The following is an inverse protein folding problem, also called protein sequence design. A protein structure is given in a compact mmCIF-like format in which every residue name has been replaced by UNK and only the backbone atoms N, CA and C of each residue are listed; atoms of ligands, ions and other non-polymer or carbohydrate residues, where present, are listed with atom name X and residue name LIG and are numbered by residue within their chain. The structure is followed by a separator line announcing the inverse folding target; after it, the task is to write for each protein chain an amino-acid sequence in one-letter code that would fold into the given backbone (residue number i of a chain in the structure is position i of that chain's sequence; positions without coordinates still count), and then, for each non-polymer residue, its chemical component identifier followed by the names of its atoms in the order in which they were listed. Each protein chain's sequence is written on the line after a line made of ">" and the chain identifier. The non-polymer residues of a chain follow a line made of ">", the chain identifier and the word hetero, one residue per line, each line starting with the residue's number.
data_IF_991375687617
#
_entry.id   IF_991375687617
#
_cell.length_a   1.000
_cell.length_b   1.000
_cell.length_c   1.000
_cell.angle_alpha   90.00
_cell.angle_beta   90.00
_cell.angle_gamma   90.00
#
_symmetry.space_group_name_H-M   'P 1'
#
loop_
_entity.id
_entity.type
_entity.pdbx_description
1 polymer ?
#
# COMPACT_ATOMS: atom_id res chain seq x y z
N UNK A 1 -28.06 -3.16 -3.72
CA UNK A 1 -28.74 -4.82 -4.87
C UNK A 1 -27.23 -5.15 -4.77
N UNK A 2 -27.58 -6.62 -4.26
CA UNK A 2 -26.26 -7.07 -3.79
C UNK A 2 -26.17 -7.89 -5.83
N UNK A 3 -24.24 -8.13 -5.78
CA UNK A 3 -24.45 -8.35 -7.70
C UNK A 3 -23.40 -9.60 -6.82
N UNK A 4 -23.51 -10.68 -7.53
CA UNK A 4 -21.85 -11.41 -7.43
C UNK A 4 -21.11 -12.08 -9.09
N UNK A 5 -20.04 -11.52 -9.11
CA UNK A 5 -19.20 -11.80 -10.60
C UNK A 5 -17.88 -12.28 -10.46
N UNK A 6 -17.23 -12.07 -11.50
CA UNK A 6 -15.69 -12.58 -11.54
C UNK A 6 -15.20 -11.94 -11.93
N UNK A 7 -14.14 -11.06 -11.36
CA UNK A 7 -13.07 -10.13 -12.07
C UNK A 7 -12.62 -10.75 -13.55
N UNK A 8 -12.76 -10.05 -14.55
CA UNK A 8 -12.26 -10.24 -15.59
C UNK A 8 -11.20 -9.45 -15.98
N UNK A 9 -10.63 -7.74 -15.31
CA UNK A 9 -10.12 -7.34 -15.58
C UNK A 9 -9.59 -6.40 -14.52
N UNK A 10 -8.20 -5.77 -14.64
CA UNK A 10 -8.18 -4.80 -13.54
C UNK A 10 -7.15 -3.97 -14.30
N UNK A 11 -7.64 -2.92 -14.80
CA UNK A 11 -6.92 -1.28 -15.43
C UNK A 11 -6.41 -0.33 -14.44
N UNK A 12 -4.64 -0.23 -14.22
CA UNK A 12 -4.32 0.59 -13.16
C UNK A 12 -3.76 1.34 -14.52
N UNK A 13 -4.16 2.84 -14.84
CA UNK A 13 -3.69 3.73 -15.62
C UNK A 13 -1.71 3.59 -15.22
N UNK A 14 -0.72 3.14 -15.95
CA UNK A 14 0.32 2.80 -15.95
C UNK A 14 1.18 4.02 -15.52
N UNK A 15 0.65 5.30 -15.73
CA UNK A 15 1.16 6.23 -16.30
C UNK A 15 1.29 7.39 -15.22
N UNK A 16 -0.13 7.42 -15.09
CA UNK A 16 -0.87 9.26 -14.85
C UNK A 16 -1.37 8.86 -13.26
N UNK A 17 -1.80 8.39 -12.59
CA UNK A 17 -2.28 7.74 -11.12
C UNK A 17 -2.17 6.26 -11.02
N UNK A 18 -1.08 6.39 -10.13
CA UNK A 18 -0.90 4.66 -10.10
C UNK A 18 -1.65 4.57 -9.14
N UNK A 19 -2.55 5.84 -8.31
CA UNK A 19 -3.39 5.34 -7.15
C UNK A 19 -4.67 5.61 -7.32
N UNK A 20 -4.86 5.48 -8.52
CA UNK A 20 -6.28 4.92 -9.13
C UNK A 20 -6.63 4.00 -10.09
N UNK A 21 -7.79 2.79 -9.32
CA UNK A 21 -7.51 1.73 -10.29
C UNK A 21 -8.84 2.11 -10.94
N UNK A 22 -9.27 1.03 -11.75
CA UNK A 22 -10.64 0.36 -12.21
C UNK A 22 -10.16 -0.86 -12.28
N UNK A 23 -11.43 -1.68 -11.10
CA UNK A 23 -11.96 -2.93 -11.41
C UNK A 23 -12.93 -3.28 -12.70
N UNK A 24 -12.54 -4.60 -13.98
CA UNK A 24 -13.25 -4.66 -14.22
C UNK A 24 -13.89 -6.35 -13.97
N UNK A 25 -15.76 -6.02 -13.44
CA UNK A 25 -16.20 -7.64 -13.21
C UNK A 25 -17.35 -8.05 -14.16
N UNK A 26 -17.57 -8.91 -14.46
CA UNK A 26 -18.31 -9.36 -15.45
C UNK A 26 -19.47 -10.42 -14.35
N UNK A 27 -20.73 -9.86 -14.40
CA UNK A 27 -22.05 -10.31 -13.55
C UNK A 27 -23.06 -10.54 -14.64
N UNK A 28 -23.17 -11.75 -14.62
CA UNK A 28 -24.21 -12.24 -15.55
C UNK A 28 -24.57 -12.30 -16.75
N UNK A 29 -23.03 -12.04 -17.91
CA UNK A 29 -22.57 -11.52 -18.81
C UNK A 29 -22.75 -10.05 -19.16
N UNK A 30 -23.09 -9.23 -17.91
CA UNK A 30 -22.74 -7.60 -17.91
C UNK A 30 -21.17 -7.38 -17.25
N UNK A 31 -20.61 -6.26 -17.99
CA UNK A 31 -19.60 -5.89 -17.59
C UNK A 31 -19.87 -4.81 -16.73
N UNK A 32 -19.47 -4.30 -15.41
CA UNK A 32 -19.64 -3.43 -14.17
C UNK A 32 -17.77 -2.72 -14.46
N UNK A 33 -17.54 -1.46 -14.08
CA UNK A 33 -16.45 -1.10 -14.16
C UNK A 33 -16.35 -0.28 -12.67
N UNK A 34 -15.94 -0.69 -11.60
CA UNK A 34 -15.34 -0.43 -10.10
C UNK A 34 -14.25 0.71 -10.26
N UNK A 35 -14.82 2.07 -9.83
CA UNK A 35 -13.96 3.16 -10.07
C UNK A 35 -13.01 2.97 -8.21
N UNK A 36 -12.24 2.94 -7.92
CA UNK A 36 -11.13 2.77 -6.59
C UNK A 36 -10.01 2.83 -7.14
N UNK A 37 -9.10 3.12 -5.85
CA UNK A 37 -8.01 3.41 -5.60
C UNK A 37 -7.00 2.19 -6.13
N UNK A 38 -5.55 2.59 -6.24
CA UNK A 38 -4.94 1.22 -6.83
C UNK A 38 -4.53 0.06 -5.81
N UNK A 39 -5.91 -0.73 -4.97
CA UNK A 39 -6.01 -0.98 -4.50
C UNK A 39 -6.07 -2.18 -5.58
N UNK A 40 -6.83 -1.79 -6.89
CA UNK A 40 -7.32 -2.72 -7.66
C UNK A 40 -6.12 -3.80 -8.45
N UNK A 41 -5.13 -3.16 -7.95
CA UNK A 41 -3.87 -4.05 -8.32
C UNK A 41 -3.74 -5.73 -7.46
N UNK A 42 -4.57 -5.89 -6.43
CA UNK A 42 -4.67 -6.79 -6.29
C UNK A 42 -5.61 -8.05 -6.30
N UNK A 43 -6.25 -7.88 -7.32
CA UNK A 43 -7.29 -8.60 -8.01
C UNK A 43 -6.71 -9.15 -9.39
N UNK A 44 -7.13 -10.42 -8.93
CA UNK A 44 -6.41 -11.80 -10.52
C UNK A 44 -8.11 -11.70 -11.31
N UNK A 45 -7.79 -11.90 -12.25
CA UNK A 45 -8.90 -12.55 -13.33
C UNK A 45 -9.51 -14.05 -12.84
N UNK A 46 -10.84 -13.80 -12.58
CA UNK A 46 -11.03 -14.83 -12.06
C UNK A 46 -11.46 -15.16 -10.36
N UNK A 47 -11.07 -14.04 -10.22
CA UNK A 47 -11.49 -13.19 -8.55
C UNK A 47 -12.67 -13.39 -8.51
N UNK A 48 -13.58 -14.24 -7.36
CA UNK A 48 -14.73 -13.94 -7.23
C UNK A 48 -15.03 -13.09 -6.33
N UNK A 49 -16.18 -11.63 -6.39
CA UNK A 49 -16.21 -10.72 -6.23
C UNK A 49 -18.02 -10.38 -5.39
N UNK A 50 -18.21 -10.00 -4.73
CA UNK A 50 -19.95 -9.74 -4.39
C UNK A 50 -19.98 -8.23 -4.22
N UNK A 51 -20.74 -7.51 -4.95
CA UNK A 51 -20.69 -5.72 -5.02
C UNK A 51 -21.99 -5.71 -4.50
N UNK A 52 -21.94 -4.33 -3.38
CA UNK A 52 -22.90 -3.82 -2.69
C UNK A 52 -23.12 -2.61 -3.75
N UNK A 53 -24.26 -2.33 -4.33
CA UNK A 53 -24.78 -1.43 -4.88
C UNK A 53 -25.21 -0.64 -4.39
N UNK A 54 -25.30 0.74 -4.01
CA UNK A 54 -25.41 1.75 -3.14
C UNK A 54 -26.64 2.60 -4.21
N UNK A 55 -26.05 3.22 -5.38
CA UNK A 55 -26.16 3.83 -5.82
C UNK A 55 -26.98 3.48 -7.59
N UNK A 56 -27.56 3.73 -8.44
CA UNK A 56 -27.86 3.11 -9.61
C UNK A 56 -26.18 3.75 -10.58
N UNK A 57 -25.91 2.19 -11.29
CA UNK A 57 -24.81 2.78 -11.98
C UNK A 57 -25.02 3.52 -12.98
N UNK A 58 -24.24 4.35 -13.48
CA UNK A 58 -23.80 5.01 -14.50
C UNK A 58 -23.66 4.55 -15.74
N UNK A 59 -24.50 4.30 -16.96
CA UNK A 59 -24.47 3.78 -18.44
C UNK A 59 -23.37 4.88 -18.94
N UNK A 60 -22.39 4.12 -19.67
CA UNK A 60 -21.74 4.36 -20.97
C UNK A 60 -21.21 3.61 -21.43
N UNK A 61 -21.19 4.00 -22.70
CA UNK A 61 -21.04 2.75 -23.73
C UNK A 61 -21.43 1.60 -23.90
N UNK A 62 -22.49 1.08 -23.22
CA UNK A 62 -22.58 -0.10 -22.80
C UNK A 62 -22.12 -1.00 -21.80
N UNK A 63 -21.00 -0.18 -20.67
CA UNK A 63 -20.62 -0.78 -19.46
C UNK A 63 -21.31 -0.34 -18.43
N UNK A 64 -21.46 -0.59 -17.45
CA UNK A 64 -21.89 -0.03 -16.01
C UNK A 64 -21.08 0.26 -14.92
N UNK A 65 -21.03 1.78 -14.84
CA UNK A 65 -20.11 2.24 -13.93
C UNK A 65 -20.28 2.87 -12.93
N UNK A 66 -19.71 2.53 -11.72
CA UNK A 66 -20.05 2.63 -10.20
C UNK A 66 -18.60 3.19 -9.51
N UNK A 67 -18.74 4.69 -9.27
CA UNK A 67 -18.00 5.71 -8.52
C UNK A 67 -17.69 5.15 -7.62
N UNK A 68 -16.68 5.90 -6.61
CA UNK A 68 -16.20 5.78 -5.36
C UNK A 68 -16.72 4.90 -4.18
N UNK A 69 -17.94 6.19 -4.30
CA UNK A 69 -19.10 5.88 -3.46
C UNK A 69 -20.05 5.06 -3.23
N UNK A 70 -20.53 4.70 -4.74
CA UNK A 70 -21.48 4.05 -4.96
C UNK A 70 -21.89 2.31 -4.71
N UNK A 71 -20.90 2.26 -3.76
CA UNK A 71 -20.42 0.56 -3.92
C UNK A 71 -19.75 -0.27 -2.80
N UNK A 72 -19.83 -0.68 -2.19
CA UNK A 72 -18.84 -1.96 -1.22
C UNK A 72 -19.08 -2.79 -1.96
N UNK A 73 -17.46 -3.86 -2.13
CA UNK A 73 -16.67 -4.64 -2.58
C UNK A 73 -16.18 -5.45 -1.91
N UNK A 74 -16.60 -7.08 -2.14
CA UNK A 74 -16.39 -7.89 -1.04
C UNK A 74 -14.98 -8.98 -1.91
N UNK A 75 -14.19 -9.57 -1.56
CA UNK A 75 -13.44 -10.62 -2.56
C UNK A 75 -13.77 -11.78 -1.15
N UNK A 76 -14.31 -12.56 -2.34
CA UNK A 76 -14.21 -14.23 -1.50
C UNK A 76 -12.35 -14.83 -1.62
N UNK A 77 -11.85 -15.61 -0.73
CA UNK A 77 -11.09 -16.34 -0.62
C UNK A 77 -10.95 -17.32 0.19
N UNK A 78 -10.71 -18.52 -0.11
CA UNK A 78 -10.96 -19.58 0.79
C UNK A 78 -12.05 -20.03 1.53
N UNK A 79 -13.44 -19.38 0.96
CA UNK A 79 -14.75 -19.64 1.54
C UNK A 79 -15.02 -18.77 2.23
N UNK A 80 -14.01 -17.71 2.70
CA UNK A 80 -13.98 -16.30 3.58
C UNK A 80 -14.64 -15.33 2.91
N UNK A 81 -15.33 -14.61 3.15
CA UNK A 81 -15.69 -13.29 2.46
C UNK A 81 -14.64 -12.02 3.10
N UNK A 82 -14.48 -11.35 2.29
CA UNK A 82 -13.19 -9.97 3.28
C UNK A 82 -13.44 -8.97 2.12
N UNK A 83 -13.80 -7.96 2.91
CA UNK A 83 -14.63 -6.74 2.68
C UNK A 83 -12.98 -5.97 2.27
N UNK A 84 -13.36 -4.95 0.60
CA UNK A 84 -11.93 -4.59 -0.29
C UNK A 84 -12.30 -3.27 -0.28
N UNK A 85 -13.63 -2.51 -0.13
CA UNK A 85 -14.14 -1.51 -0.70
C UNK A 85 -15.42 -1.19 0.01
N UNK A 86 -15.63 0.12 1.00
CA UNK A 86 -14.57 1.41 0.79
C UNK A 86 -13.04 0.78 1.61
N UNK A 87 -12.22 1.38 1.33
CA UNK A 87 -10.90 1.19 2.08
C UNK A 87 -11.30 1.19 3.72
N UNK A 88 -10.33 0.87 4.39
CA UNK A 88 -10.44 0.70 6.14
C UNK A 88 -10.15 2.23 6.14
N UNK A 89 -10.95 2.46 7.50
CA UNK A 89 -10.86 3.47 8.30
C UNK A 89 -11.46 3.40 9.86
N UNK A 90 -11.20 3.83 10.80
CA UNK A 90 -11.86 4.28 12.19
C UNK A 90 -11.35 5.42 12.91
N UNK A 91 -12.12 5.51 13.32
CA UNK A 91 -11.75 7.09 14.55
C UNK A 91 -11.25 6.73 15.65
N UNK A 92 -10.37 7.32 16.00
CA UNK A 92 -9.91 7.09 17.73
C UNK A 92 -9.25 8.49 18.17
N UNK A 93 -9.76 8.68 19.59
CA UNK A 93 -9.54 9.70 20.57
C UNK A 93 -8.01 9.18 21.20
N UNK A 94 -6.73 10.27 21.09
CA UNK A 94 -5.58 10.34 21.83
C UNK A 94 -5.08 11.25 22.51
N UNK A 95 -5.49 10.97 24.12
CA UNK A 95 -5.45 11.71 25.39
C UNK A 95 -3.77 12.21 25.03
N UNK A 96 -3.49 13.08 25.31
CA UNK A 96 -2.07 14.00 25.78
C UNK A 96 -2.30 14.15 27.18
N UNK A 97 -1.10 13.64 27.63
CA UNK A 97 -0.84 14.18 29.25
C UNK A 97 0.24 14.63 29.25
N UNK A 98 0.34 15.49 30.49
CA UNK A 98 1.61 16.58 31.09
C UNK A 98 2.25 15.08 31.46
N UNK A 99 3.37 15.29 30.95
CA UNK A 99 4.75 14.01 31.55
C UNK A 99 5.34 14.12 32.53
N UNK A 100 5.15 15.95 33.22
CA UNK A 100 5.63 16.47 34.55
C UNK A 100 4.60 16.81 35.64
N UNK A 101 2.89 16.56 34.92
CA UNK A 101 1.80 16.74 36.09
C UNK A 101 1.26 15.80 36.39
N UNK A 102 1.30 15.17 35.24
CA UNK A 102 -0.02 14.25 34.78
C UNK A 102 -1.40 13.95 34.01
N UNK A 103 -1.71 15.54 34.35
CA UNK A 103 -3.12 16.22 33.86
C UNK A 103 -3.30 15.94 32.18
N UNK A 104 -4.49 15.78 31.95
CA UNK A 104 -4.87 15.83 30.66
C UNK A 104 -4.43 17.17 29.59
N UNK A 105 -3.35 17.22 28.99
CA UNK A 105 -3.21 18.74 28.33
C UNK A 105 -4.38 18.60 26.81
N UNK A 106 -4.55 17.59 26.10
CA UNK A 106 -5.01 17.74 24.96
C UNK A 106 -5.86 16.21 24.61
N UNK A 107 -7.08 16.32 23.99
CA UNK A 107 -7.21 15.30 23.43
C UNK A 107 -7.45 15.40 21.80
N UNK A 108 -7.26 14.43 20.84
CA UNK A 108 -7.23 14.58 19.59
C UNK A 108 -7.90 14.01 18.78
N UNK A 109 -8.82 13.81 18.05
CA UNK A 109 -9.62 13.21 17.07
C UNK A 109 -8.77 12.79 15.78
N UNK A 110 -8.21 11.46 15.86
CA UNK A 110 -8.19 10.77 15.05
C UNK A 110 -8.42 10.01 13.88
N UNK A 111 -8.40 10.13 13.02
CA UNK A 111 -8.91 9.49 11.83
C UNK A 111 -7.87 8.65 10.94
N UNK A 112 -7.74 7.24 11.60
CA UNK A 112 -7.14 6.38 10.82
C UNK A 112 -7.65 5.67 9.45
N UNK A 113 -7.26 6.06 8.96
CA UNK A 113 -7.52 5.53 6.75
C UNK A 113 -6.50 4.99 6.39
N UNK A 114 -6.83 4.35 5.36
CA UNK A 114 -5.72 3.81 4.04
C UNK A 114 -5.44 5.17 3.27
N UNK A 115 -4.89 5.37 2.64
CA UNK A 115 -4.16 5.98 1.72
C UNK A 115 -4.98 5.78 0.56
N UNK A 116 -5.54 6.82 0.11
CA UNK A 116 -6.84 6.37 -1.21
C UNK A 116 -6.18 7.20 -2.19
N UNK A 117 -6.02 8.58 -1.76
CA UNK A 117 -5.57 10.08 -3.06
C UNK A 117 -4.33 10.01 -3.50
N UNK A 118 -3.89 10.77 -4.52
CA UNK A 118 -2.68 10.90 -4.92
C UNK A 118 -1.85 11.87 -3.19
N UNK A 119 -2.89 12.90 -3.13
CA UNK A 119 -3.04 13.96 -2.17
C UNK A 119 -2.21 13.34 -0.61
N UNK A 120 -2.62 12.09 -0.80
CA UNK A 120 -2.53 11.74 0.19
C UNK A 120 -0.74 10.86 0.38
N UNK A 121 -0.33 10.32 -0.67
CA UNK A 121 0.88 9.69 -1.18
C UNK A 121 1.72 11.20 -1.11
N UNK A 122 1.06 12.31 -1.66
CA UNK A 122 2.18 13.73 -1.18
C UNK A 122 2.87 13.78 0.15
N UNK A 123 1.69 13.50 1.32
CA UNK A 123 1.78 13.88 2.45
C UNK A 123 2.34 12.99 3.06
N UNK A 124 2.46 11.46 2.74
CA UNK A 124 3.64 10.42 3.06
C UNK A 124 4.68 10.99 2.91
N UNK A 125 4.72 11.14 1.53
CA UNK A 125 6.19 11.74 1.11
C UNK A 125 6.82 13.04 2.31
N UNK A 126 6.11 13.82 2.15
CA UNK A 126 6.39 14.74 2.93
C UNK A 126 6.78 14.82 4.35
N UNK A 127 5.94 13.54 5.06
CA UNK A 127 6.48 12.45 6.26
C UNK A 127 7.67 12.08 6.36
N UNK A 128 7.86 11.13 5.10
CA UNK A 128 8.94 10.55 5.40
C UNK A 128 10.15 11.29 4.64
N UNK A 129 10.47 12.47 4.89
CA UNK A 129 11.69 13.92 5.12
C UNK A 129 11.82 13.75 6.11
N UNK A 130 11.12 13.83 7.08
CA UNK A 130 11.39 14.18 8.48
C UNK A 130 12.19 12.91 9.35
N UNK A 131 12.17 11.51 8.68
CA UNK A 131 12.75 10.33 8.97
C UNK A 131 14.19 10.46 9.02
N UNK A 132 14.39 11.26 7.61
CA UNK A 132 15.90 11.60 7.23
C UNK A 132 16.72 12.82 7.83
N UNK A 133 17.40 12.74 8.63
CA UNK A 133 18.21 13.72 9.43
C UNK A 133 19.12 15.00 8.07
N UNK A 134 18.80 14.44 7.06
CA UNK A 134 19.73 14.96 5.70
C UNK A 134 18.63 15.38 4.68
N UNK A 135 18.88 16.28 4.15
CA UNK A 135 18.16 17.12 2.47
C UNK A 135 19.08 16.50 1.37
N UNK A 136 20.04 15.32 1.68
CA UNK A 136 20.88 14.92 0.74
C UNK A 136 19.90 13.69 0.25
N UNK A 137 19.03 12.95 0.84
CA UNK A 137 18.33 11.89 0.70
C UNK A 137 17.30 12.54 0.20
N UNK A 138 16.82 12.37 -1.24
CA UNK A 138 15.44 12.25 -1.66
C UNK A 138 14.67 11.39 -1.57
N UNK A 139 13.67 11.31 -1.07
CA UNK A 139 12.77 10.55 -0.30
C UNK A 139 11.86 9.98 -1.68
N UNK A 140 11.04 10.93 -2.72
CA UNK A 140 10.36 10.57 -3.23
C UNK A 140 10.45 10.67 -4.80
N UNK A 141 9.73 9.81 -5.96
CA UNK A 141 10.06 10.47 -7.74
C UNK A 141 8.57 11.26 -7.95
N UNK A 142 9.15 12.51 -8.52
CA UNK A 142 8.19 12.82 -9.21
C UNK A 142 8.07 13.04 -10.77
N UNK A 143 6.84 12.97 -11.34
CA UNK A 143 6.90 13.74 -12.95
C UNK A 143 5.63 14.56 -13.06
N UNK A 144 6.30 14.90 -14.05
CA UNK A 144 5.77 16.68 -14.47
C UNK A 144 5.07 15.53 -15.82
N UNK A 145 3.35 16.24 -16.45
CA UNK A 145 2.67 16.18 -17.44
C UNK A 145 3.51 15.85 -18.80
N UNK A 146 4.90 16.40 -18.84
CA UNK A 146 5.59 16.62 -19.59
C UNK A 146 6.64 15.42 -20.08
N UNK A 147 6.41 14.81 -18.97
CA UNK A 147 7.21 13.21 -18.93
C UNK A 147 8.58 13.13 -18.50
N UNK A 148 8.44 14.38 -17.95
CA UNK A 148 10.49 14.63 -17.16
C UNK A 148 10.22 13.96 -15.80
N UNK A 149 11.00 13.53 -15.57
CA UNK A 149 10.92 12.40 -14.07
C UNK A 149 11.80 13.14 -13.33
N UNK A 150 12.11 13.61 -11.65
CA UNK A 150 13.18 13.86 -10.96
C UNK A 150 12.60 13.37 -9.56
N UNK A 151 13.99 13.59 -8.75
CA UNK A 151 13.66 13.15 -7.31
C UNK A 151 13.70 14.70 -6.44
N UNK A 152 12.28 14.50 -5.10
CA UNK A 152 12.56 15.76 -4.31
C UNK A 152 11.30 15.07 -3.08
N UNK A 153 12.21 16.08 -2.13
CA UNK A 153 10.97 15.60 -0.77
C UNK A 153 9.42 16.05 -0.87
N UNK A 154 9.52 17.14 -1.53
CA UNK A 154 8.05 17.28 -1.15
C UNK A 154 8.16 18.11 -2.91
N UNK A 155 6.42 18.30 -3.09
CA UNK A 155 5.58 18.94 -4.25
C UNK A 155 6.68 20.02 -4.65
N UNK A 156 6.89 20.14 -5.94
CA UNK A 156 7.83 21.61 -6.44
C UNK A 156 7.67 21.45 -8.28
N UNK A 157 7.56 22.09 -8.65
CA UNK A 157 7.66 22.98 -9.82
C UNK A 157 8.97 22.07 -10.79
N UNK A 158 8.55 21.93 -11.99
CA UNK A 158 9.48 20.49 -12.79
C UNK A 158 10.32 21.59 -12.73
N UNK A 159 11.63 20.95 -12.69
CA UNK A 159 12.73 21.66 -12.51
C UNK A 159 13.35 21.83 -14.01
N UNK A 160 12.57 21.07 -15.11
CA UNK A 160 13.34 21.75 -16.54
C UNK A 160 12.44 22.25 -17.45
N UNK A 161 10.98 22.29 -16.92
CA UNK A 161 10.12 23.28 -17.59
C UNK A 161 9.26 24.12 -16.98
N UNK A 162 8.98 23.86 -15.43
CA UNK A 162 8.54 25.36 -14.72
C UNK A 162 7.55 25.18 -14.28
N UNK A 163 7.00 23.73 -15.14
CA UNK A 163 5.14 23.65 -14.99
C UNK A 163 4.67 22.97 -13.17
N UNK A 164 3.88 23.50 -13.00
CA UNK A 164 3.26 23.03 -11.56
C UNK A 164 2.39 21.80 -11.52
N UNK A 165 2.06 21.37 -12.83
CA UNK A 165 1.38 19.85 -12.84
C UNK A 165 2.33 18.81 -12.79
N UNK A 166 2.71 18.50 -11.30
CA UNK A 166 3.95 17.62 -11.48
C UNK A 166 3.34 16.02 -10.48
N UNK A 167 2.74 15.40 -10.30
CA UNK A 167 2.33 14.12 -9.95
C UNK A 167 3.18 13.13 -9.24
N UNK A 168 3.24 12.89 -7.93
CA UNK A 168 4.10 11.78 -7.70
C UNK A 168 3.81 10.55 -7.87
N UNK A 169 5.29 9.72 -8.17
CA UNK A 169 4.93 8.45 -9.09
C UNK A 169 5.22 7.72 -8.30
N UNK A 170 6.26 7.52 -6.79
CA UNK A 170 6.94 6.35 -5.95
C UNK A 170 7.51 7.46 -4.63
N UNK A 171 7.16 6.61 -3.97
CA UNK A 171 7.97 6.62 -2.36
C UNK A 171 9.50 5.99 -2.95
N UNK A 172 10.24 6.19 -2.75
CA UNK A 172 11.68 5.26 -2.20
C UNK A 172 11.82 4.36 -1.45
N UNK A 173 12.26 3.38 -1.62
CA UNK A 173 11.98 2.12 -0.96
C UNK A 173 10.70 1.51 -0.39
N UNK A 174 9.57 2.25 -0.97
CA UNK A 174 8.43 1.39 -1.31
C UNK A 174 8.35 0.40 -2.36
N UNK A 175 7.58 -0.72 -2.58
CA UNK A 175 7.68 -1.81 -3.20
C UNK A 175 5.51 -1.53 -3.52
N UNK A 176 5.58 -2.03 -5.11
CA UNK A 176 4.18 -2.38 -5.70
C UNK A 176 3.33 -2.83 -4.51
N UNK A 177 3.67 -3.91 -3.92
CA UNK A 177 2.65 -4.30 -2.60
C UNK A 177 2.80 -3.72 -1.40
N UNK A 178 3.19 -2.39 -1.67
CA UNK A 178 2.92 -1.64 -0.04
C UNK A 178 1.69 -0.71 0.39
N UNK A 179 1.39 -1.19 1.21
CA UNK A 179 0.09 -0.09 1.48
C UNK A 179 0.16 0.65 2.57
N UNK A 180 -0.50 1.62 2.85
CA UNK A 180 -0.29 2.80 3.39
C UNK A 180 -1.23 2.93 4.12
N UNK A 181 -1.49 2.85 5.72
CA UNK A 181 -2.16 3.83 6.85
C UNK A 181 -1.58 5.21 7.06
N UNK A 182 -2.61 5.81 7.09
CA UNK A 182 -2.13 7.63 7.27
C UNK A 182 -2.85 7.74 8.69
N UNK A 183 -2.97 8.60 9.79
CA UNK A 183 -3.59 9.42 10.72
C UNK A 183 -3.73 10.40 10.57
N UNK A 184 -5.20 10.51 10.19
CA UNK A 184 -5.28 12.46 9.77
C UNK A 184 -6.17 12.74 10.91
N UNK A 185 -5.50 13.98 11.05
CA UNK A 185 -6.48 15.08 12.23
C UNK A 185 -7.72 15.66 12.09
N UNK A 186 -8.89 15.24 12.33
CA UNK A 186 -10.25 15.58 12.30
C UNK A 186 -10.46 17.04 12.41
N UNK A 187 -9.87 17.60 13.79
CA UNK A 187 -10.14 18.66 14.18
C UNK A 187 -9.30 19.84 14.66
N UNK A 188 -8.23 19.93 12.91
CA UNK A 188 -7.11 20.62 13.00
C UNK A 188 -7.48 21.88 13.24
N UNK A 189 -6.38 22.91 13.56
CA UNK A 189 -5.74 24.14 13.13
C UNK A 189 -5.77 24.34 12.15
N UNK A 190 -5.22 25.89 11.62
CA UNK A 190 -4.56 25.88 10.54
C UNK A 190 -3.15 25.49 10.33
N UNK A 191 -2.54 25.95 11.04
CA UNK A 191 -0.87 25.47 11.15
C UNK A 191 -0.62 23.75 11.43
N UNK A 192 -1.72 23.21 11.70
CA UNK A 192 -1.43 21.78 12.28
C UNK A 192 -1.45 20.85 10.67
N UNK A 193 -0.59 20.34 10.59
CA UNK A 193 -0.71 19.29 9.58
C UNK A 193 -2.12 18.01 9.30
N UNK A 194 -2.39 18.12 8.52
CA UNK A 194 -3.70 17.00 8.46
C UNK A 194 -3.42 15.89 8.55
N UNK A 195 -2.39 15.46 7.42
CA UNK A 195 -1.74 14.19 8.75
C UNK A 195 -0.19 13.93 9.48
N UNK A 196 -0.52 13.53 10.63
CA UNK A 196 0.34 13.54 11.42
C UNK A 196 1.49 12.36 11.77
N UNK A 197 0.45 11.05 10.97
CA UNK A 197 1.78 10.12 11.03
C UNK A 197 1.21 8.92 9.72
N UNK A 198 1.62 8.33 9.42
CA UNK A 198 1.74 7.38 8.26
C UNK A 198 2.81 5.79 8.97
N UNK A 199 1.99 4.53 8.81
CA UNK A 199 2.56 3.05 8.36
C UNK A 199 2.39 2.64 7.56
N UNK A 200 3.52 1.98 6.74
CA UNK A 200 3.93 1.40 5.87
C UNK A 200 3.84 -0.26 6.09
N UNK A 201 2.88 -0.96 5.53
CA UNK A 201 2.51 -2.10 5.56
C UNK A 201 3.05 -3.27 4.14
N UNK A 202 4.17 -3.79 4.04
CA UNK A 202 4.70 -4.61 3.32
C UNK A 202 4.21 -6.32 3.38
N UNK A 203 4.34 -7.08 2.01
CA UNK A 203 4.70 -8.20 2.12
C UNK A 203 6.02 -9.05 3.65
N UNK A 204 5.93 -9.65 4.10
CA UNK A 204 6.76 -10.15 4.90
C UNK A 204 8.35 -10.42 4.45
N UNK A 205 9.30 -10.64 4.89
CA UNK A 205 10.44 -10.54 4.16
C UNK A 205 10.85 -12.31 4.03
N UNK A 206 11.23 -12.44 2.99
CA UNK A 206 11.10 -14.12 2.48
C UNK A 206 12.44 -14.82 2.95
N UNK A 207 13.56 -13.29 3.52
CA UNK A 207 14.44 -14.26 4.28
C UNK A 207 15.49 -13.76 5.08
N UNK A 208 15.66 -14.43 6.59
CA UNK A 208 15.77 -13.96 7.79
C UNK A 208 16.79 -14.68 8.19
N UNK A 209 17.86 -13.79 8.38
CA UNK A 209 19.34 -14.72 8.65
C UNK A 209 19.68 -13.97 10.40
N UNK A 210 20.53 -15.32 11.46
CA UNK A 210 20.68 -14.31 12.35
C UNK A 210 22.46 -15.35 12.17
N UNK A 211 23.39 -14.46 12.95
CA UNK A 211 24.05 -14.11 12.93
C UNK A 211 25.09 -15.14 14.39
N UNK A 212 25.30 -16.12 14.42
CA UNK A 212 26.00 -16.09 16.10
C UNK A 212 26.94 -16.14 16.98
N UNK A 213 27.32 -16.08 17.99
CA UNK A 213 28.56 -15.74 18.48
C UNK A 213 29.86 -16.28 17.98
N UNK A 214 29.67 -17.32 17.47
CA UNK A 214 31.08 -18.20 16.60
C UNK A 214 31.34 -17.49 15.32
N UNK A 215 30.32 -16.46 15.01
CA UNK A 215 30.53 -15.96 14.10
C UNK A 215 30.13 -16.71 12.41
N UNK A 216 29.49 -17.82 12.82
CA UNK A 216 28.70 -18.65 12.12
C UNK A 216 27.20 -17.78 11.71
N UNK A 217 26.65 -18.12 10.28
CA UNK A 217 25.39 -17.54 9.96
C UNK A 217 24.31 -19.05 9.77
N UNK A 218 23.58 -18.60 10.95
CA UNK A 218 22.05 -19.05 10.89
C UNK A 218 21.47 -19.11 9.61
N UNK A 219 21.11 -19.45 8.45
CA UNK A 219 19.86 -18.86 7.46
C UNK A 219 18.70 -19.42 7.98
N UNK A 220 17.84 -18.47 7.23
CA UNK A 220 16.08 -18.79 7.35
C UNK A 220 15.77 -19.15 8.63
N UNK A 221 15.56 -18.41 10.19
CA UNK A 221 15.64 -18.70 10.88
C UNK A 221 14.24 -18.74 11.17
N UNK A 222 13.45 -17.91 10.56
CA UNK A 222 12.08 -17.72 10.79
C UNK A 222 11.36 -19.32 10.47
N UNK A 223 12.09 -19.86 8.81
CA UNK A 223 11.20 -20.71 8.58
C UNK A 223 11.36 -21.94 9.35
N UNK A 224 12.66 -22.28 10.73
CA UNK A 224 12.88 -23.16 11.34
C UNK A 224 12.07 -23.26 12.60
N UNK A 225 11.20 -21.46 12.92
CA UNK A 225 10.30 -21.44 14.32
C UNK A 225 9.02 -21.97 14.12
N UNK A 226 8.86 -21.03 12.46
CA UNK A 226 7.20 -20.99 12.03
C UNK A 226 6.89 -21.30 10.33
N UNK A 227 5.87 -22.21 10.50
CA UNK A 227 5.12 -22.69 9.13
C UNK A 227 5.74 -22.14 7.71
N UNK A 228 6.44 -22.53 6.66
CA UNK A 228 6.70 -21.96 5.72
C UNK A 228 5.60 -21.50 4.78
N UNK A 229 4.69 -21.69 4.91
CA UNK A 229 3.08 -20.79 3.86
C UNK A 229 3.06 -20.12 4.85
N UNK A 230 3.26 -19.35 6.23
CA UNK A 230 3.15 -17.88 6.54
C UNK A 230 3.82 -16.99 5.48
N UNK A 231 5.33 -17.45 5.29
CA UNK A 231 5.92 -16.29 4.29
C UNK A 231 6.02 -16.82 3.03
N UNK A 232 5.26 -18.06 2.72
CA UNK A 232 5.24 -18.53 1.05
C UNK A 232 3.81 -18.11 0.58
N UNK A 233 3.84 -18.27 -0.56
CA UNK A 233 4.49 -17.37 -1.40
C UNK A 233 4.58 -15.55 -1.29
N UNK A 234 6.14 -15.03 -0.99
CA UNK A 234 5.90 -13.17 -0.71
C UNK A 234 6.41 -13.00 -2.15
N UNK A 235 6.08 -11.20 -1.96
CA UNK A 235 6.47 -10.70 -2.86
C UNK A 235 7.83 -10.89 -3.14
N UNK A 236 8.64 -11.59 -4.15
CA UNK A 236 9.60 -11.59 -4.21
C UNK A 236 10.01 -10.98 -6.26
N UNK A 237 10.10 -10.02 -6.64
CA UNK A 237 9.63 -10.09 -8.16
C UNK A 237 11.22 -10.33 -8.87
N UNK A 238 12.42 -10.07 -7.96
CA UNK A 238 13.87 -10.13 -8.25
C UNK A 238 14.28 -11.89 -8.50
N UNK A 239 13.50 -12.54 -7.86
CA UNK A 239 13.25 -13.99 -7.94
C UNK A 239 13.01 -14.35 -9.33
N UNK A 240 11.88 -13.96 -9.48
CA UNK A 240 11.16 -14.44 -10.94
C UNK A 240 11.82 -13.96 -11.97
N UNK A 241 11.92 -12.41 -11.65
CA UNK A 241 13.35 -11.58 -13.04
C UNK A 241 14.18 -12.89 -13.35
N UNK A 242 15.04 -13.04 -12.23
CA UNK A 242 16.05 -14.21 -12.45
C UNK A 242 15.50 -15.34 -13.32
N UNK A 243 14.55 -16.12 -12.50
CA UNK A 243 14.33 -17.57 -13.57
C UNK A 243 13.47 -17.06 -14.69
N UNK A 244 12.86 -15.43 -15.19
CA UNK A 244 12.45 -15.45 -16.16
C UNK A 244 14.11 -14.87 -17.63
N UNK A 245 14.89 -14.62 -16.81
CA UNK A 245 15.68 -14.07 -17.09
C UNK A 245 16.75 -15.42 -17.76
N UNK A 246 16.60 -16.33 -16.85
CA UNK A 246 17.45 -17.58 -16.96
C UNK A 246 17.30 -18.79 -18.16
N UNK A 247 15.75 -18.24 -18.13
CA UNK A 247 14.83 -19.23 -19.79
C UNK A 247 14.69 -18.49 -20.64
N UNK A 248 14.74 -17.03 -20.81
CA UNK A 248 14.95 -16.36 -21.61
C UNK A 248 16.62 -16.15 -22.55
N UNK A 249 17.36 -16.01 -21.50
CA UNK A 249 19.42 -15.65 -22.22
C UNK A 249 19.13 -17.17 -23.08
N UNK A 250 18.43 -18.36 -22.92
CA UNK A 250 18.50 -19.22 -24.06
C UNK A 250 17.72 -18.95 -25.90
N UNK A 251 17.03 -17.83 -25.17
CA UNK A 251 16.50 -17.90 -27.05
C UNK A 251 16.20 -16.18 -27.64
N UNK A 252 17.36 -14.83 -26.65
CA UNK A 252 16.85 -14.04 -27.61
C UNK A 252 18.48 -12.66 -26.87
N UNK A 253 18.43 -12.21 -27.10
CA UNK A 253 19.62 -11.20 -27.10
C UNK A 253 19.28 -10.32 -25.75
N UNK A 254 20.50 -10.05 -25.30
CA UNK A 254 20.30 -9.40 -23.68
C UNK A 254 19.57 -7.67 -23.97
N UNK A 255 19.62 -7.13 -25.09
CA UNK A 255 19.34 -5.65 -24.34
C UNK A 255 17.62 -5.56 -24.15
N UNK A 256 16.92 -5.78 -25.49
CA UNK A 256 15.20 -5.10 -25.29
C UNK A 256 14.85 -5.78 -24.14
N UNK A 257 14.86 -6.83 -23.53
CA UNK A 257 14.21 -7.56 -22.41
C UNK A 257 14.04 -6.83 -21.27
N UNK A 258 15.33 -6.22 -20.21
CA UNK A 258 15.18 -5.91 -18.90
C UNK A 258 13.85 -5.05 -18.75
N UNK A 259 13.58 -4.08 -18.78
CA UNK A 259 12.59 -3.17 -18.27
C UNK A 259 11.13 -4.20 -18.89
N UNK A 260 10.89 -4.26 -20.23
CA UNK A 260 9.44 -5.16 -19.70
C UNK A 260 9.61 -6.74 -19.34
N UNK A 261 10.96 -6.78 -18.74
CA UNK A 261 10.40 -8.38 -18.02
C UNK A 261 10.65 -8.11 -16.54
N UNK A 262 11.49 -7.15 -15.86
CA UNK A 262 11.31 -6.40 -14.92
C UNK A 262 9.80 -6.28 -14.31
N UNK A 263 8.49 -5.32 -15.32
CA UNK A 263 7.50 -5.00 -15.02
C UNK A 263 6.57 -6.75 -14.84
N UNK A 264 6.49 -7.35 -15.80
CA UNK A 264 6.18 -8.80 -15.69
C UNK A 264 6.47 -9.57 -14.58
N UNK A 265 7.84 -9.19 -14.02
CA UNK A 265 8.05 -9.97 -13.14
C UNK A 265 7.49 -9.49 -11.66
N UNK A 266 7.28 -7.95 -11.54
CA UNK A 266 6.49 -6.86 -10.53
C UNK A 266 5.02 -7.47 -10.72
N UNK A 267 4.35 -7.29 -11.53
CA UNK A 267 2.78 -8.34 -11.54
C UNK A 267 2.52 -9.49 -11.64
N UNK A 268 3.41 -10.52 -11.56
CA UNK A 268 3.64 -12.12 -11.64
C UNK A 268 4.35 -11.85 -10.24
N UNK A 269 4.88 -11.32 -8.91
CA UNK A 269 5.15 -11.29 -8.36
C UNK A 269 3.94 -11.19 -7.17
N UNK A 270 3.28 -10.05 -7.64
CA UNK A 270 1.81 -9.49 -6.81
C UNK A 270 1.08 -10.21 -6.52
N UNK A 271 0.72 -10.80 -8.19
CA UNK A 271 -0.37 -11.92 -8.34
C UNK A 271 -0.22 -13.35 -7.73
N UNK A 272 0.95 -13.65 -7.26
CA UNK A 272 1.83 -15.41 -6.72
C UNK A 272 1.33 -14.45 -4.93
N UNK A 273 1.57 -13.16 -5.07
CA UNK A 273 2.13 -13.48 -3.44
C UNK A 273 0.84 -13.78 -2.64
N UNK A 274 1.01 -14.08 -1.61
CA UNK A 274 -0.32 -14.85 -0.45
C UNK A 274 0.21 -15.84 0.56
N UNK A 275 0.64 -14.37 1.26
CA UNK A 275 1.52 -14.45 3.05
C UNK A 275 0.49 -14.91 3.94
N UNK A 276 0.91 -15.40 5.15
CA UNK A 276 -0.17 -15.67 6.59
C UNK A 276 0.79 -14.54 7.44
N UNK A 277 1.75 -13.99 6.93
CA UNK A 277 2.54 -12.94 7.74
C UNK A 277 2.20 -11.97 6.99
N UNK A 278 2.76 -10.47 7.37
CA UNK A 278 2.72 -9.04 7.47
C UNK A 278 3.71 -8.08 8.01
N UNK A 279 4.64 -7.30 7.21
CA UNK A 279 5.39 -6.43 7.65
C UNK A 279 4.69 -5.01 8.20
N UNK A 280 4.97 -4.60 9.14
CA UNK A 280 5.06 -3.37 9.15
C UNK A 280 6.45 -2.68 8.69
N UNK A 281 7.06 -2.38 8.05
CA UNK A 281 7.91 -1.94 7.54
C UNK A 281 8.83 -0.45 7.88
N UNK A 282 7.64 0.63 8.00
CA UNK A 282 7.72 1.86 8.62
C UNK A 282 6.41 2.43 9.24
N UNK A 283 7.07 3.09 10.09
CA UNK A 283 5.98 3.70 11.43
C UNK A 283 6.54 5.30 11.20
N UNK A 284 6.05 6.91 11.04
CA UNK A 284 6.29 7.77 10.66
C UNK A 284 5.56 8.59 11.57
N UNK A 285 5.97 9.68 12.69
CA UNK A 285 5.30 9.98 13.52
C UNK A 285 6.13 12.11 13.04
N UNK A 286 5.11 12.47 12.78
CA UNK A 286 5.43 14.33 13.12
C UNK A 286 6.58 14.64 14.39
N UNK A 287 7.28 14.78 13.66
CA UNK A 287 8.62 15.56 15.00
C UNK A 287 7.76 16.37 15.88
N UNK A 288 6.99 16.70 15.92
CA UNK A 288 6.12 17.69 16.97
C UNK A 288 5.12 16.56 17.69
N UNK A 289 4.77 15.90 17.23
CA UNK A 289 3.65 14.87 17.87
C UNK A 289 4.15 13.33 18.38
N UNK A 290 5.51 13.34 18.02
CA UNK A 290 6.12 11.92 18.49
C UNK A 290 6.04 11.59 20.00
N UNK A 291 6.05 12.25 20.85
CA UNK A 291 6.10 12.31 22.10
C UNK A 291 4.61 12.15 22.95
N UNK A 292 3.65 12.24 21.82
CA UNK A 292 2.34 12.15 22.21
C UNK A 292 1.33 10.98 22.25
N UNK A 293 2.55 9.84 21.50
CA UNK A 293 1.99 8.56 21.96
C UNK A 293 0.86 8.24 20.72
N UNK A 294 0.98 8.48 19.84
CA UNK A 294 0.35 8.49 18.56
C UNK A 294 1.44 7.72 17.64
N UNK A 295 2.72 7.15 17.91
CA UNK A 295 3.55 6.37 17.36
C UNK A 295 2.57 4.44 17.62
N UNK A 296 2.85 4.64 18.89
CA UNK A 296 1.77 3.16 19.40
C UNK A 296 0.28 3.64 18.87
N UNK A 297 -0.08 4.38 18.84
CA UNK A 297 -1.96 4.36 18.34
C UNK A 297 -1.76 4.25 16.93
N UNK A 298 -0.55 4.21 16.13
CA UNK A 298 -0.35 4.25 14.76
C UNK A 298 -0.31 2.54 14.47
N UNK A 299 0.82 1.97 15.43
CA UNK A 299 0.81 0.35 15.12
C UNK A 299 -0.07 -0.37 15.80
N UNK A 300 -1.23 0.20 16.81
CA UNK A 300 -2.27 -0.72 17.36
C UNK A 300 -3.26 -0.25 16.38
N UNK A 301 -3.83 0.73 15.45
CA UNK A 301 -4.54 0.76 14.39
C UNK A 301 -4.07 0.10 12.88
N UNK A 302 -2.69 -0.70 12.96
CA UNK A 302 -2.48 -1.17 11.09
C UNK A 302 -2.52 -2.62 12.32
N UNK A 303 -2.47 -2.64 13.25
CA UNK A 303 -2.86 -4.61 13.75
C UNK A 303 -4.16 -4.81 12.96
N UNK A 304 -4.39 -3.81 13.76
CA UNK A 304 -6.38 -4.06 13.34
C UNK A 304 -6.72 -3.74 11.86
N UNK A 305 -5.66 -2.92 11.25
CA UNK A 305 -6.43 -2.91 9.81
C UNK A 305 -5.89 -4.29 8.93
N UNK A 306 -4.81 -4.64 9.38
CA UNK A 306 -4.14 -5.87 8.94
C UNK A 306 -4.80 -7.16 9.07
N UNK A 307 -5.53 -7.46 10.77
CA UNK A 307 -6.23 -8.42 11.39
C UNK A 307 -7.80 -8.17 10.39
N UNK A 308 -8.40 -7.27 9.68
CA UNK A 308 -9.98 -7.00 9.54
C UNK A 308 -9.48 -7.77 7.93
N UNK A 309 -8.59 -6.18 7.41
CA UNK A 309 -8.26 -6.55 5.85
C UNK A 309 -7.49 -7.29 4.91
N UNK A 310 -6.64 -7.63 6.29
CA UNK A 310 -5.70 -9.15 5.14
C UNK A 310 -5.18 -8.07 4.88
N UNK A 311 -4.28 -7.43 5.32
CA UNK A 311 -3.15 -6.88 4.42
C UNK A 311 -2.03 -7.07 4.13
N UNK A 312 -0.89 -6.86 3.25
CA UNK A 312 -1.55 -6.26 2.14
C UNK A 312 -2.02 -7.10 0.97
N UNK A 313 -2.02 -8.12 0.84
CA UNK A 313 -2.48 -9.63 -0.22
C UNK A 313 -4.35 -9.29 -0.09
N UNK A 314 -5.22 -9.12 0.83
CA UNK A 314 -6.12 -9.49 1.31
C UNK A 314 -7.31 -10.71 0.71
N UNK A 315 -5.99 -12.15 1.06
CA UNK A 315 -6.25 -13.52 0.95
C UNK A 315 -6.03 -13.99 1.86
N UNK A 316 -5.07 -14.62 2.53
CA UNK A 316 -4.68 -15.64 3.77
C UNK A 316 -5.07 -14.53 5.01
N UNK A 317 -5.64 -15.20 6.01
CA UNK A 317 -5.76 -14.41 7.43
C UNK A 317 -4.53 -14.45 7.70
N UNK A 318 -3.80 -13.22 8.63
CA UNK A 318 -2.80 -12.93 8.91
C UNK A 318 -2.49 -13.46 10.44
N UNK A 319 -1.58 -14.45 10.70
CA UNK A 319 -1.20 -14.99 11.80
C UNK A 319 0.02 -14.37 12.74
N UNK A 320 0.84 -13.41 11.56
CA UNK A 320 2.28 -12.86 12.31
C UNK A 320 1.83 -11.48 11.95
N UNK A 321 2.33 -10.67 12.51
CA UNK A 321 2.98 -9.26 11.74
C UNK A 321 4.56 -9.36 12.58
N UNK A 322 4.93 -9.06 11.72
CA UNK A 322 6.72 -8.26 11.75
C UNK A 322 7.49 -7.03 11.88
N UNK A 323 8.32 -6.97 12.73
CA UNK A 323 7.96 -5.02 12.88
C UNK A 323 9.97 -5.18 12.64
N UNK A 324 10.18 -4.16 11.46
CA UNK A 324 11.15 -4.08 11.41
C UNK A 324 11.58 -2.11 11.34
N UNK A 325 10.31 -1.99 11.94
CA UNK A 325 9.91 -0.24 11.91
C UNK A 325 11.29 0.44 12.38
N UNK A 326 12.26 1.02 11.82
CA UNK A 326 13.19 2.39 12.48
C UNK A 326 11.55 3.03 13.07
N UNK A 327 11.58 2.76 14.21
CA UNK A 327 10.64 4.02 14.90
C UNK A 327 11.67 5.26 15.53
N UNK A 328 11.01 6.25 14.11
CA UNK A 328 11.97 7.50 14.70
C UNK A 328 11.40 8.53 15.32
#
# INVERSE_FOLDING_TARGET
>A
MILRGKVVGSEIPRFKHRWFGILEVEVEGVKYRLYMSGVAQWFTTGDEVEIHVKEKPKIKSGEKILDFDDYELYKFYQGDKIKVWPLWEKEYEAKRYSSLTGELLYTYKIKAREATYESDFEAIAELEQYHYASQKEKVALWRCENGHIFEANTKQKCPICGSEDVHILEIKGSTPASRFLILELENREEYEPRILAYVRVDPPIPLMHRRLPNGEIEKNIREKVFPKEWFHPAFWPEKIFRELYEELKKKYPRKVARSMLWEKAKWQALRESNTAGARIARVVVHPDYRSDGLGQLSVKAALEWIKERRIPEMRKRKHIVETIAQMA
#
